data_IF_073648199551
#
_entry.id   IF_073648199551
#
_cell.length_a   1.000
_cell.length_b   1.000
_cell.length_c   1.000
_cell.angle_alpha   90.00
_cell.angle_beta   90.00
_cell.angle_gamma   90.00
#
_symmetry.space_group_name_H-M   'P 1'
#
loop_
_entity.id
_entity.type
_entity.pdbx_description
1 polymer ?
#
# COMPACT_ATOMS: atom_id res chain seq x y z
N UNK A 1 -17.00 22.14 -3.74
CA UNK A 1 -16.86 20.70 -2.87
C UNK A 1 -17.76 20.80 -1.71
N UNK A 2 -19.05 20.45 -1.33
CA UNK A 2 -19.84 20.40 -0.04
C UNK A 2 -19.24 20.37 0.84
N UNK A 3 -19.35 21.22 2.12
CA UNK A 3 -18.68 21.14 3.43
C UNK A 3 -19.10 19.98 3.88
N UNK A 4 -20.88 19.94 4.06
CA UNK A 4 -21.50 18.51 4.46
C UNK A 4 -21.34 17.70 3.84
N UNK A 5 -20.52 16.92 3.01
CA UNK A 5 -20.51 15.89 1.89
C UNK A 5 -19.56 15.07 2.90
N UNK A 6 -19.88 13.83 3.23
CA UNK A 6 -19.30 12.47 3.78
C UNK A 6 -17.93 12.02 3.44
N UNK A 7 -17.28 12.23 3.77
CA UNK A 7 -15.84 11.77 3.87
C UNK A 7 -15.27 10.50 4.98
N UNK A 8 -14.47 9.69 4.59
CA UNK A 8 -14.22 8.77 5.28
C UNK A 8 -12.35 9.22 5.30
N UNK A 9 -12.23 9.07 6.94
CA UNK A 9 -10.92 9.33 7.91
C UNK A 9 -10.04 8.44 7.09
N UNK A 10 -8.92 9.80 6.58
CA UNK A 10 -7.22 9.08 5.97
C UNK A 10 -6.57 8.13 6.70
N UNK A 11 -6.29 8.52 8.33
CA UNK A 11 -5.58 8.11 8.82
C UNK A 11 -6.37 6.26 8.91
N UNK A 12 -5.08 5.55 8.73
CA UNK A 12 -4.94 4.22 8.38
C UNK A 12 -6.03 3.31 9.89
N UNK A 13 -6.73 2.67 9.56
CA UNK A 13 -7.29 1.88 10.63
C UNK A 13 -8.91 2.80 11.63
N UNK A 14 -8.32 3.83 11.08
CA UNK A 14 -10.03 4.85 11.24
C UNK A 14 -11.07 4.57 10.52
N UNK A 15 -11.87 4.06 10.94
CA UNK A 15 -13.42 3.88 10.16
C UNK A 15 -14.39 4.83 10.01
N UNK A 16 -14.39 5.91 10.96
CA UNK A 16 -14.87 7.45 11.48
C UNK A 16 -15.51 7.88 9.81
N UNK A 17 -16.46 8.53 9.59
CA UNK A 17 -17.13 9.10 8.38
C UNK A 17 -17.40 10.47 8.82
N UNK A 18 -17.01 11.44 8.53
CA UNK A 18 -17.00 12.74 8.82
C UNK A 18 -17.76 13.51 7.90
N UNK A 19 -17.95 14.87 8.38
CA UNK A 19 -18.02 15.83 7.04
C UNK A 19 -16.97 16.16 6.84
N UNK A 20 -16.59 16.93 5.23
CA UNK A 20 -15.35 17.51 5.20
C UNK A 20 -15.17 19.21 5.98
N UNK A 21 -15.91 19.36 6.48
CA UNK A 21 -15.06 20.60 7.11
C UNK A 21 -14.92 20.03 8.59
N UNK A 22 -15.06 18.67 8.87
CA UNK A 22 -14.97 18.72 10.53
C UNK A 22 -13.34 17.21 10.06
N UNK A 23 -13.17 16.60 8.47
CA UNK A 23 -12.41 16.24 8.40
C UNK A 23 -10.85 16.51 9.02
N UNK A 24 -10.10 17.76 9.08
CA UNK A 24 -8.93 18.29 9.69
C UNK A 24 -8.89 18.30 10.92
N UNK A 25 -9.93 18.95 11.63
CA UNK A 25 -9.85 18.55 13.08
C UNK A 25 -10.13 17.71 13.66
N UNK A 26 -10.57 16.65 13.58
CA UNK A 26 -10.56 14.79 13.31
C UNK A 26 -8.96 14.37 13.44
N UNK A 27 -8.53 14.75 12.68
CA UNK A 27 -7.14 14.42 11.92
C UNK A 27 -6.27 14.21 12.41
N UNK A 28 -6.39 15.70 12.85
CA UNK A 28 -5.05 16.44 13.28
C UNK A 28 -4.93 16.39 14.63
N UNK A 29 -6.53 16.06 15.57
CA UNK A 29 -6.56 16.56 17.13
C UNK A 29 -7.34 15.00 17.66
N UNK A 30 -8.29 14.56 17.39
CA UNK A 30 -8.85 13.63 17.89
C UNK A 30 -8.90 12.58 17.22
N UNK A 31 -7.91 11.87 16.42
CA UNK A 31 -8.06 10.90 15.66
C UNK A 31 -7.19 9.78 16.61
N UNK A 32 -7.78 8.93 17.07
CA UNK A 32 -7.11 7.82 17.70
C UNK A 32 -5.70 7.38 16.81
N UNK A 33 -6.18 7.19 15.51
CA UNK A 33 -5.59 6.56 14.42
C UNK A 33 -4.39 7.43 13.91
N UNK A 34 -4.49 8.34 14.39
CA UNK A 34 -3.21 9.82 13.63
C UNK A 34 -1.97 8.96 14.24
N UNK A 35 -1.00 9.26 13.88
CA UNK A 35 0.61 9.26 13.81
C UNK A 35 0.81 10.32 14.98
N UNK A 36 1.88 9.85 15.88
CA UNK A 36 2.40 10.58 17.14
C UNK A 36 3.65 10.89 17.22
N UNK A 37 4.29 9.61 16.81
CA UNK A 37 6.31 9.44 16.69
C UNK A 37 6.37 7.89 15.83
N UNK A 38 7.82 8.01 16.74
CA UNK A 38 8.33 6.69 16.06
C UNK A 38 8.24 5.75 17.41
N UNK A 39 8.36 4.18 17.65
CA UNK A 39 8.64 3.80 19.24
C UNK A 39 10.07 3.68 19.26
N UNK A 40 10.43 4.37 20.63
CA UNK A 40 11.87 4.33 20.91
C UNK A 40 12.19 2.90 21.54
N UNK A 41 11.00 2.00 22.00
CA UNK A 41 11.70 1.06 22.64
C UNK A 41 12.39 -0.04 21.38
N UNK A 42 12.45 -0.06 20.32
CA UNK A 42 13.43 -0.48 19.18
C UNK A 42 12.67 -1.26 18.61
N UNK A 43 11.21 -1.14 17.77
CA UNK A 43 10.68 -1.76 16.96
C UNK A 43 10.75 -0.67 15.81
N UNK A 44 11.27 0.71 16.14
CA UNK A 44 10.71 1.49 14.70
C UNK A 44 9.92 1.89 14.03
N UNK A 45 8.50 1.08 14.46
CA UNK A 45 7.18 1.55 13.86
C UNK A 45 6.39 2.91 14.49
N UNK A 46 5.83 3.52 13.37
CA UNK A 46 5.27 4.21 13.86
C UNK A 46 3.74 4.16 14.53
N UNK A 47 3.65 5.00 15.89
CA UNK A 47 2.71 4.31 16.83
C UNK A 47 1.56 5.47 16.82
N UNK A 48 0.35 5.03 16.95
CA UNK A 48 -0.49 6.16 17.02
C UNK A 48 -0.96 6.68 18.18
N UNK A 49 -1.95 7.31 17.98
CA UNK A 49 -2.27 8.17 19.37
C UNK A 49 -2.94 7.42 20.58
N UNK A 50 -3.34 6.90 20.39
CA UNK A 50 -4.46 5.33 21.04
C UNK A 50 -3.48 4.64 21.61
N UNK A 51 -2.45 3.73 20.79
CA UNK A 51 -1.21 3.09 21.36
C UNK A 51 -0.31 4.23 22.62
N UNK A 52 0.00 5.43 22.26
CA UNK A 52 0.48 6.17 23.02
C UNK A 52 -0.25 6.53 24.24
N UNK A 53 -1.48 6.93 23.95
CA UNK A 53 -2.64 7.51 25.34
C UNK A 53 -2.70 6.17 26.60
N UNK A 54 -3.27 5.04 25.66
CA UNK A 54 -3.16 3.96 26.36
C UNK A 54 -2.08 2.74 26.99
N UNK A 55 -0.62 3.27 26.36
CA UNK A 55 0.36 3.05 26.69
C UNK A 55 0.44 1.25 26.56
N UNK A 56 -0.24 0.59 25.18
CA UNK A 56 -0.76 0.17 24.75
C UNK A 56 0.08 -1.06 23.71
N UNK A 57 1.15 -0.71 23.51
CA UNK A 57 2.34 -1.06 22.52
C UNK A 57 2.94 -1.79 22.52
N UNK A 58 2.75 -3.35 21.90
CA UNK A 58 4.16 -4.44 22.24
C UNK A 58 4.86 -4.37 20.86
N UNK A 59 6.16 -4.11 20.81
CA UNK A 59 6.96 -4.34 19.93
C UNK A 59 6.75 -5.47 18.82
N UNK A 60 6.51 -6.66 19.96
CA UNK A 60 6.59 -8.37 19.22
C UNK A 60 5.27 -8.30 18.53
N UNK A 61 4.37 -7.96 18.79
CA UNK A 61 3.26 -8.14 18.34
C UNK A 61 2.99 -7.13 16.72
N UNK A 62 3.59 -5.96 16.99
CA UNK A 62 3.86 -5.47 15.64
C UNK A 62 4.40 -5.39 14.51
N UNK A 63 5.70 -5.78 15.06
CA UNK A 63 6.79 -6.79 14.47
C UNK A 63 5.93 -8.18 13.72
N UNK A 64 5.43 -8.53 14.20
CA UNK A 64 4.99 -9.75 13.86
C UNK A 64 3.63 -9.56 12.79
N UNK A 65 3.14 -8.47 12.75
CA UNK A 65 1.91 -8.15 12.05
C UNK A 65 2.33 -7.51 10.81
N UNK A 66 3.86 -6.75 11.21
CA UNK A 66 4.34 -6.04 9.90
C UNK A 66 4.90 -6.85 8.92
N UNK A 67 5.52 -7.83 9.45
CA UNK A 67 6.16 -9.13 9.06
C UNK A 67 5.38 -9.73 8.20
N UNK A 68 4.35 -9.98 8.65
CA UNK A 68 3.51 -11.21 8.07
C UNK A 68 2.76 -9.74 6.45
N UNK A 69 2.24 -8.85 6.72
CA UNK A 69 2.20 -7.77 5.86
C UNK A 69 2.66 -7.56 4.95
N UNK A 70 4.55 -7.72 4.94
CA UNK A 70 5.72 -7.29 3.75
C UNK A 70 5.37 -8.76 3.89
N UNK A 71 5.42 -9.75 4.08
CA UNK A 71 5.55 -11.11 3.47
C UNK A 71 4.32 -11.61 2.30
N UNK A 72 2.93 -10.87 2.85
CA UNK A 72 1.91 -11.44 1.56
C UNK A 72 2.46 -9.73 0.24
N UNK A 73 3.41 -9.25 0.60
CA UNK A 73 3.57 -8.19 -0.61
C UNK A 73 4.42 -8.70 -1.13
N UNK A 74 5.18 -9.50 -0.48
CA UNK A 74 6.44 -10.17 -1.44
C UNK A 74 5.73 -11.37 -2.51
N UNK A 75 4.74 -12.04 -1.81
CA UNK A 75 4.23 -13.34 -2.77
C UNK A 75 3.36 -12.16 -3.81
N UNK A 76 2.65 -11.16 -3.40
CA UNK A 76 1.57 -11.07 -4.50
C UNK A 76 2.74 -10.28 -5.63
N UNK A 77 3.26 -9.43 -5.42
CA UNK A 77 4.86 -9.15 -6.03
C UNK A 77 5.58 -10.20 -6.91
N UNK A 78 5.70 -10.90 -6.31
CA UNK A 78 6.05 -11.87 -7.07
C UNK A 78 5.60 -12.54 -8.26
N UNK A 79 3.87 -12.78 -7.64
CA UNK A 79 2.84 -13.61 -8.88
C UNK A 79 2.79 -12.10 -9.89
N UNK A 80 3.05 -11.43 -9.65
CA UNK A 80 2.36 -9.98 -10.82
C UNK A 80 3.86 -9.87 -11.29
N UNK A 81 5.11 -10.30 -11.22
CA UNK A 81 6.52 -10.56 -11.74
C UNK A 81 6.70 -11.43 -12.47
N UNK A 82 5.89 -12.52 -12.20
CA UNK A 82 5.55 -13.91 -13.26
C UNK A 82 4.52 -13.35 -14.24
N UNK A 83 3.46 -12.89 -13.94
CA UNK A 83 2.79 -12.39 -14.89
C UNK A 83 2.82 -11.45 -16.07
N UNK A 84 4.16 -10.79 -15.55
CA UNK A 84 4.21 -9.39 -16.04
C UNK A 84 5.62 -10.15 -17.61
N UNK A 85 6.52 -11.07 -16.73
CA UNK A 85 7.73 -12.09 -17.45
C UNK A 85 6.84 -12.54 -18.62
N UNK A 86 5.76 -14.05 -18.71
CA UNK A 86 5.11 -14.36 -19.63
C UNK A 86 4.61 -13.37 -20.39
N UNK A 87 3.73 -12.20 -20.07
CA UNK A 87 3.10 -11.57 -21.06
C UNK A 87 4.48 -10.68 -22.11
N UNK A 88 5.33 -10.25 -21.56
CA UNK A 88 6.98 -9.89 -22.27
C UNK A 88 7.49 -11.21 -23.39
N UNK A 89 7.69 -12.18 -22.82
CA UNK A 89 8.02 -13.06 -23.55
C UNK A 89 7.53 -13.67 -24.67
N UNK A 90 6.15 -13.60 -24.35
CA UNK A 90 5.06 -13.99 -25.35
C UNK A 90 4.39 -12.55 -26.30
N UNK A 91 4.86 -11.89 -25.77
CA UNK A 91 5.36 -10.18 -27.00
C UNK A 91 6.55 -10.69 -27.91
N UNK A 92 7.64 -10.74 -27.09
CA UNK A 92 8.95 -10.80 -27.76
C UNK A 92 9.15 -11.58 -29.14
N UNK A 93 8.32 -12.84 -28.61
CA UNK A 93 8.49 -14.04 -29.59
C UNK A 93 7.68 -13.37 -30.33
N UNK A 94 6.08 -13.00 -30.35
CA UNK A 94 5.29 -12.60 -31.65
C UNK A 94 6.05 -11.59 -32.91
N UNK A 95 6.81 -10.59 -32.00
CA UNK A 95 7.83 -9.58 -32.49
C UNK A 95 8.66 -9.78 -33.64
N UNK A 96 9.42 -10.82 -33.06
CA UNK A 96 10.50 -11.56 -33.71
C UNK A 96 9.94 -12.58 -35.28
N UNK A 97 8.56 -13.27 -34.38
CA UNK A 97 8.23 -13.68 -35.51
C UNK A 97 7.66 -12.98 -36.81
N UNK A 98 7.07 -11.89 -36.52
CA UNK A 98 6.93 -10.92 -37.73
C UNK A 98 8.09 -10.60 -38.07
N UNK A 99 8.92 -10.08 -37.58
CA UNK A 99 10.23 -9.26 -38.26
C UNK A 99 10.84 -10.58 -38.71
N UNK A 100 10.89 -11.90 -38.65
CA UNK A 100 11.27 -13.18 -39.35
C UNK A 100 10.16 -12.93 -40.82
N UNK A 101 9.23 -12.88 -40.76
CA UNK A 101 8.40 -12.99 -42.10
C UNK A 101 8.53 -12.16 -42.95
N UNK A 102 8.77 -10.90 -42.41
CA UNK A 102 9.01 -9.35 -43.38
C UNK A 102 10.77 -9.82 -43.85
N UNK A 103 11.21 -9.87 -43.01
CA UNK A 103 13.11 -10.03 -43.55
C UNK A 103 13.10 -11.39 -45.02
N UNK A 104 11.82 -12.30 -44.62
CA UNK A 104 11.78 -13.50 -46.01
C UNK A 104 11.22 -12.43 -47.15
N UNK A 105 9.92 -11.56 -47.10
CA UNK A 105 9.46 -11.31 -47.84
C UNK A 105 10.53 -10.51 -48.65
N UNK A 106 11.61 -9.73 -48.07
CA UNK A 106 12.37 -8.66 -48.79
C UNK A 106 13.74 -9.40 -49.21
N UNK A 107 13.62 -11.05 -48.83
CA UNK A 107 14.87 -12.00 -49.57
C UNK A 107 14.36 -12.02 -50.79
N UNK A 108 13.16 -12.26 -51.24
CA UNK A 108 12.37 -12.88 -52.05
C UNK A 108 12.31 -11.57 -53.79
#
# INVERSE_FOLDING_TARGET
MCDYSPAKCRNKGCSEVLNLKDMDAHMRESCDYRAVGICESGCGLMLTHKEQKLDSHCCFKALKAHNGALQGKVVSLDKELKKQALKSTKREKSLLAQLSAVHNELQM
#
